data_IF_862983062441
#
_entry.id   IF_862983062441
#
_cell.length_a   1.000
_cell.length_b   1.000
_cell.length_c   1.000
_cell.angle_alpha   90.00
_cell.angle_beta   90.00
_cell.angle_gamma   90.00
#
_symmetry.space_group_name_H-M   'P 1'
#
loop_
_entity.id
_entity.type
_entity.pdbx_description
1 polymer ?
#
# COMPACT_ATOMS: atom_id res chain seq x y z
N UNK A 1 0.01 -4.69 -14.22
CA UNK A 1 -1.29 -3.91 -13.66
C UNK A 1 -1.57 -3.06 -14.73
N UNK A 2 -2.54 -2.29 -15.23
CA UNK A 2 -2.55 -1.26 -16.15
C UNK A 2 -2.18 -0.11 -15.90
N UNK A 3 -1.35 0.67 -16.64
CA UNK A 3 -0.49 1.76 -16.24
C UNK A 3 0.67 1.44 -15.29
N UNK A 4 1.24 0.51 -14.96
CA UNK A 4 2.71 0.28 -14.61
C UNK A 4 3.58 0.73 -15.15
N UNK A 5 4.86 1.05 -14.80
CA UNK A 5 5.75 1.61 -15.57
C UNK A 5 7.05 0.73 -15.41
N UNK A 6 7.10 0.11 -16.35
CA UNK A 6 7.75 -1.14 -17.07
C UNK A 6 7.53 -2.38 -16.99
N UNK A 7 8.30 -3.33 -17.04
CA UNK A 7 7.71 -4.87 -16.73
C UNK A 7 7.11 -5.31 -15.42
N UNK A 8 6.13 -6.30 -15.85
CA UNK A 8 5.81 -7.17 -14.75
C UNK A 8 6.00 -8.35 -14.55
N UNK A 9 6.22 -9.08 -13.34
CA UNK A 9 6.62 -10.20 -12.77
C UNK A 9 5.91 -10.99 -12.06
N UNK A 10 4.92 -12.21 -12.71
CA UNK A 10 4.15 -13.04 -12.22
C UNK A 10 5.31 -13.77 -11.13
N UNK A 11 4.82 -14.42 -9.92
CA UNK A 11 5.51 -15.21 -9.38
C UNK A 11 4.55 -16.03 -8.75
N UNK A 12 5.07 -17.12 -8.82
CA UNK A 12 3.65 -18.58 -7.57
C UNK A 12 4.68 -18.34 -6.58
N UNK A 13 4.38 -18.77 -5.66
CA UNK A 13 4.99 -18.86 -4.21
C UNK A 13 4.18 -19.68 -3.54
N UNK A 14 4.53 -20.93 -3.29
CA UNK A 14 3.71 -21.75 -3.23
C UNK A 14 2.58 -21.65 -3.21
N UNK A 15 1.39 -21.70 -2.72
CA UNK A 15 -0.13 -21.77 -3.07
C UNK A 15 -0.58 -20.25 -3.89
N UNK A 16 0.16 -19.15 -3.79
CA UNK A 16 -0.55 -17.70 -3.85
C UNK A 16 0.33 -16.90 -5.02
N UNK A 17 -0.28 -16.14 -5.68
CA UNK A 17 -0.15 -15.83 -7.09
C UNK A 17 0.51 -14.09 -6.61
N UNK A 18 2.13 -13.90 -6.96
CA UNK A 18 1.96 -12.40 -6.82
C UNK A 18 2.05 -11.89 -7.61
N UNK A 19 1.62 -10.69 -8.35
CA UNK A 19 2.01 -9.25 -9.58
C UNK A 19 3.02 -8.72 -9.40
N UNK A 20 4.03 -8.67 -9.33
CA UNK A 20 5.02 -7.61 -8.72
C UNK A 20 5.70 -6.71 -9.94
N UNK A 21 4.97 -5.26 -9.69
CA UNK A 21 5.61 -4.00 -11.35
C UNK A 21 7.11 -4.29 -10.77
N UNK A 22 8.04 -3.99 -11.81
CA UNK A 22 9.60 -3.37 -11.84
C UNK A 22 9.83 -1.89 -10.73
N UNK A 23 8.91 -1.71 -11.12
CA UNK A 23 9.08 0.16 -10.17
C UNK A 23 8.80 -0.12 -8.45
N UNK A 24 8.70 -1.31 -8.01
CA UNK A 24 7.93 -1.63 -6.96
C UNK A 24 8.82 -2.53 -6.86
N UNK A 25 9.66 -2.88 -7.17
CA UNK A 25 11.29 -4.30 -6.55
C UNK A 25 11.80 -3.22 -5.23
N UNK A 26 12.19 -2.30 -5.84
CA UNK A 26 13.28 -1.11 -5.50
C UNK A 26 12.53 -1.46 -3.51
N UNK A 27 11.68 -0.72 -3.81
CA UNK A 27 10.48 -0.20 -2.72
C UNK A 27 10.31 -1.22 -1.63
N UNK A 28 10.00 -2.59 -2.10
CA UNK A 28 9.67 -3.84 -1.68
C UNK A 28 10.80 -4.49 -1.01
N UNK A 29 12.39 -4.29 -1.36
CA UNK A 29 13.70 -4.35 -1.18
C UNK A 29 14.22 -3.66 -0.03
N UNK A 30 13.48 -2.47 0.01
CA UNK A 30 13.91 -1.39 1.04
C UNK A 30 12.90 -1.41 2.10
N UNK A 31 12.08 -2.08 1.71
CA UNK A 31 11.05 -2.47 3.43
C UNK A 31 10.11 -1.62 3.66
N UNK A 32 9.42 -0.80 2.42
CA UNK A 32 9.05 0.24 2.12
C UNK A 32 7.61 0.00 2.01
N UNK A 33 7.27 -0.98 0.92
CA UNK A 33 6.02 -1.37 0.68
C UNK A 33 5.46 -3.19 1.53
N UNK A 34 4.86 -3.24 2.01
CA UNK A 34 4.32 -4.33 2.38
C UNK A 34 3.58 -5.35 0.52
N UNK A 35 4.56 -6.25 0.77
CA UNK A 35 4.62 -7.60 -0.32
C UNK A 35 2.86 -8.38 -0.43
N UNK A 36 2.02 -8.15 0.58
CA UNK A 36 1.23 -8.55 0.73
C UNK A 36 0.26 -7.79 -0.48
N UNK A 37 0.43 -6.28 -0.57
CA UNK A 37 -0.36 -5.69 -1.63
C UNK A 37 -0.24 -6.34 -2.90
N UNK A 38 0.61 -6.59 -3.36
CA UNK A 38 0.97 -7.23 -4.84
C UNK A 38 0.49 -9.04 -4.77
N UNK A 39 -0.02 -9.80 -3.85
CA UNK A 39 -0.46 -11.26 -3.70
C UNK A 39 -2.20 -11.28 -4.03
N UNK A 40 -2.13 -11.32 -5.16
CA UNK A 40 -3.62 -11.36 -5.76
C UNK A 40 -4.33 -12.53 -5.17
N UNK A 41 -3.65 -13.66 -5.11
CA UNK A 41 -4.78 -14.33 -4.06
C UNK A 41 -4.66 -14.73 -3.11
N UNK A 42 -4.48 -13.84 -2.13
CA UNK A 42 -4.79 -13.30 -0.92
C UNK A 42 -5.70 -12.12 -0.79
N UNK A 43 -5.41 -11.15 -1.69
CA UNK A 43 -6.67 -10.05 -1.83
C UNK A 43 -7.54 -10.29 -2.50
N UNK A 44 -7.95 -11.48 -3.29
CA UNK A 44 -9.14 -11.72 -3.63
C UNK A 44 -10.05 -12.73 -2.23
N UNK A 45 -8.94 -13.63 -1.55
CA UNK A 45 -9.40 -14.40 -0.09
C UNK A 45 -10.08 -13.37 0.81
N UNK A 46 -9.44 -11.85 0.49
CA UNK A 46 -9.64 -10.73 1.75
C UNK A 46 -10.90 -10.08 0.82
N UNK A 47 -11.45 -10.84 -0.14
CA UNK A 47 -12.97 -10.10 -0.73
C UNK A 47 -12.22 -8.55 -1.65
N UNK A 48 -11.26 -8.12 -1.32
CA UNK A 48 -10.59 -7.19 -2.04
C UNK A 48 -10.64 -7.36 -3.88
N UNK A 49 -11.09 -8.09 -4.38
CA UNK A 49 -11.35 -8.41 -5.96
C UNK A 49 -12.27 -7.24 -6.21
N UNK A 50 -12.50 -6.98 -7.48
CA UNK A 50 -13.40 -5.70 -8.48
C UNK A 50 -14.72 -6.02 -8.23
N UNK A 51 -15.06 -7.36 -8.06
CA UNK A 51 -16.72 -7.08 -7.21
C UNK A 51 -16.95 -7.01 -6.34
N UNK A 52 -15.95 -6.96 -4.93
CA UNK A 52 -16.60 -7.06 -3.31
C UNK A 52 -15.94 -5.69 -2.83
N UNK A 53 -14.89 -4.85 -3.95
CA UNK A 53 -14.73 -3.33 -3.45
C UNK A 53 -14.03 -2.56 -4.48
N UNK A 54 -14.08 -1.31 -4.38
CA UNK A 54 -13.73 -0.28 -5.74
C UNK A 54 -12.72 -0.18 -4.76
N UNK A 55 -12.13 -0.17 -3.73
CA UNK A 55 -10.96 0.47 -2.94
C UNK A 55 -10.57 -0.53 -2.07
N UNK A 56 -9.11 -0.44 -2.15
CA UNK A 56 -7.70 -1.18 -1.05
C UNK A 56 -7.51 -0.35 0.12
N UNK A 57 -8.01 -1.23 1.38
CA UNK A 57 -7.75 -0.34 2.68
C UNK A 57 -6.26 -0.43 2.73
N UNK A 58 -5.42 0.84 3.19
CA UNK A 58 -4.08 0.66 3.69
C UNK A 58 -3.72 1.49 4.89
N UNK A 59 -2.63 0.96 5.32
CA UNK A 59 -2.13 1.84 6.88
C UNK A 59 -0.97 2.61 6.19
N UNK A 60 -0.90 3.52 6.20
CA UNK A 60 0.30 4.32 5.93
C UNK A 60 1.09 5.13 7.29
N UNK A 61 2.35 4.70 7.47
CA UNK A 61 3.40 4.89 8.47
C UNK A 61 3.98 5.83 8.00
N UNK A 62 4.13 6.87 9.41
CA UNK A 62 5.19 7.83 8.84
C UNK A 62 6.65 7.70 9.91
N UNK A 63 7.45 8.43 9.63
CA UNK A 63 8.69 8.73 10.88
C UNK A 63 8.47 9.72 12.16
N UNK A 64 9.33 9.23 13.17
CA UNK A 64 8.38 9.50 14.66
C UNK A 64 9.11 11.04 14.21
N UNK A 65 7.83 11.73 15.09
CA UNK A 65 8.48 13.35 14.90
C UNK A 65 9.10 13.69 15.61
N UNK A 66 10.28 14.05 14.92
CA UNK A 66 11.34 15.05 16.08
C UNK A 66 10.85 16.30 16.56
N UNK A 67 10.42 16.27 17.55
CA UNK A 67 9.83 17.62 18.37
C UNK A 67 8.66 17.27 18.54
N UNK A 68 7.61 18.39 18.56
CA UNK A 68 6.02 18.41 18.84
C UNK A 68 5.97 17.90 17.59
N UNK A 69 4.14 17.41 18.22
CA UNK A 69 3.68 16.37 17.70
C UNK A 69 3.09 17.18 16.41
N UNK A 70 3.77 16.48 15.32
CA UNK A 70 3.32 17.33 13.99
C UNK A 70 2.09 16.49 13.33
N UNK A 71 1.26 17.17 13.20
CA UNK A 71 -0.34 17.14 12.19
C UNK A 71 0.23 15.81 11.40
N UNK A 72 -0.51 14.92 11.32
CA UNK A 72 -0.18 13.58 9.77
C UNK A 72 -0.31 14.50 8.98
N UNK A 73 0.55 14.18 7.96
CA UNK A 73 0.13 14.25 6.16
C UNK A 73 -1.25 14.39 5.99
N UNK A 74 -2.17 15.06 4.89
CA UNK A 74 -2.97 14.56 4.08
C UNK A 74 -2.91 13.58 3.88
N UNK A 75 -4.10 12.82 3.06
CA UNK A 75 -3.97 11.62 2.16
C UNK A 75 -3.61 11.94 0.88
N UNK A 76 -2.31 11.01 0.44
CA UNK A 76 -2.05 11.42 -1.06
C UNK A 76 -3.25 11.12 -2.10
N UNK A 77 -3.46 11.88 -3.10
CA UNK A 77 -4.41 11.69 -4.47
C UNK A 77 -4.49 10.19 -4.77
N UNK A 78 -5.88 9.63 -5.04
CA UNK A 78 -6.45 8.86 -4.96
C UNK A 78 -6.36 7.83 -4.04
N UNK A 79 -6.34 8.36 -2.81
CA UNK A 79 -6.28 7.82 -2.01
C UNK A 79 -7.63 8.53 -1.00
N UNK A 80 -8.33 8.53 0.04
CA UNK A 80 -9.02 8.88 1.24
C UNK A 80 -8.02 8.67 2.64
N UNK A 81 -7.89 9.39 2.97
CA UNK A 81 -7.86 9.12 5.05
C UNK A 81 -9.27 8.78 5.50
N UNK A 82 -9.18 7.46 6.18
CA UNK A 82 -10.57 7.23 7.07
C UNK A 82 -10.14 7.12 7.94
N UNK A 83 -9.16 7.20 8.77
CA UNK A 83 -8.50 7.61 10.04
C UNK A 83 -7.12 7.70 10.65
N UNK A 84 -6.94 8.74 11.67
CA UNK A 84 -5.68 8.67 12.17
C UNK A 84 -5.24 8.05 13.23
N UNK A 85 -4.20 6.58 13.22
CA UNK A 85 -3.76 5.94 14.06
C UNK A 85 -2.67 6.82 14.76
N UNK A 86 -2.94 7.75 15.91
CA UNK A 86 -1.90 8.54 16.63
C UNK A 86 -0.86 7.15 17.39
N UNK A 87 -0.99 6.11 17.70
CA UNK A 87 -0.22 5.20 18.69
C UNK A 87 0.77 4.50 17.61
N UNK A 88 0.93 4.84 16.14
CA UNK A 88 1.91 3.94 15.26
C UNK A 88 2.24 4.93 14.58
N UNK A 89 2.02 6.60 15.04
CA UNK A 89 1.98 7.58 14.15
C UNK A 89 1.89 7.22 12.25
N UNK A 90 0.70 6.81 12.40
CA UNK A 90 0.05 6.40 11.18
C UNK A 90 -1.46 6.79 10.87
N UNK A 91 -1.88 6.31 9.73
CA UNK A 91 -3.31 6.78 8.92
C UNK A 91 -3.54 5.44 8.04
N UNK A 92 -5.02 5.10 8.49
CA UNK A 92 -5.74 4.24 7.64
C UNK A 92 -6.12 5.06 6.33
N UNK A 93 -5.86 4.67 5.18
CA UNK A 93 -6.38 5.44 3.96
C UNK A 93 -6.96 4.09 3.30
N UNK A 94 -8.34 4.37 2.44
CA UNK A 94 -8.90 3.98 1.25
C UNK A 94 -8.41 4.45 0.15
N UNK A 95 -7.20 3.63 -0.81
CA UNK A 95 -7.17 4.03 -2.20
C UNK A 95 -7.97 3.37 -2.88
N UNK A 96 -8.89 3.90 -3.95
CA UNK A 96 -9.41 3.86 -5.20
C UNK A 96 -9.10 3.18 -6.05
N UNK A 97 -9.52 1.60 -6.75
CA UNK A 97 -8.73 0.71 -7.47
C UNK A 97 -8.60 1.52 -8.80
N UNK A 98 -9.51 2.04 -9.48
CA UNK A 98 -9.68 3.37 -10.25
C UNK A 98 -8.31 4.00 -10.49
N UNK A 99 -8.11 4.65 -9.29
CA UNK A 99 -7.22 6.04 -9.09
C UNK A 99 -6.07 5.11 -8.82
N UNK A 100 -5.68 4.03 -9.15
CA UNK A 100 -4.28 3.39 -8.11
C UNK A 100 -3.31 4.27 -8.82
N UNK A 101 -3.25 4.07 -10.11
CA UNK A 101 -1.98 4.73 -10.95
C UNK A 101 -1.81 6.37 -10.33
N UNK A 102 -2.89 7.05 -9.98
CA UNK A 102 -2.44 8.46 -9.16
C UNK A 102 -2.26 8.27 -8.42
N UNK A 103 -2.83 6.94 -7.55
CA UNK A 103 -1.98 7.12 -6.07
C UNK A 103 -0.64 6.53 -6.45
N UNK A 104 -0.35 5.49 -6.83
CA UNK A 104 1.15 5.33 -7.14
C UNK A 104 1.93 6.34 -7.69
N UNK A 105 1.57 7.20 -8.38
CA UNK A 105 2.12 8.70 -8.63
C UNK A 105 2.28 9.12 -7.76
N UNK A 106 1.61 9.61 -6.59
CA UNK A 106 1.39 10.59 -5.43
C UNK A 106 2.37 9.95 -4.31
N UNK A 107 2.67 8.86 -4.35
CA UNK A 107 3.55 7.84 -3.23
C UNK A 107 5.05 7.49 -3.96
N UNK A 108 5.35 7.58 -5.03
CA UNK A 108 6.35 7.62 -6.10
C UNK A 108 6.96 8.29 -6.73
N UNK A 109 8.31 8.90 -6.44
CA UNK A 109 9.09 10.51 -7.34
C UNK A 109 9.53 9.87 -8.52
N UNK A 110 9.87 8.45 -8.74
CA UNK A 110 10.59 8.29 -9.78
C UNK A 110 10.21 6.59 -9.89
N UNK A 111 9.90 5.47 -11.35
CA UNK A 111 9.85 4.45 -11.13
C UNK A 111 10.76 3.69 -10.44
N UNK A 112 12.04 4.10 -10.33
CA UNK A 112 13.39 3.89 -9.26
C UNK A 112 13.54 4.25 -7.78
N UNK A 113 12.38 4.96 -7.52
CA UNK A 113 12.81 5.15 -5.92
C UNK A 113 12.63 4.34 -4.83
N UNK A 114 13.93 4.04 -4.12
CA UNK A 114 14.21 3.76 -2.78
C UNK A 114 13.17 4.05 -1.22
N UNK A 115 12.06 5.35 -1.27
CA UNK A 115 11.70 5.95 -1.04
C UNK A 115 10.14 6.18 -1.15
N UNK A 116 9.87 5.90 -0.13
CA UNK A 116 8.15 7.05 -0.73
C UNK A 116 7.88 8.55 -0.52
N UNK A 117 6.97 8.97 -1.46
CA UNK A 117 6.66 10.49 -0.94
C UNK A 117 6.11 10.78 -0.11
N UNK A 118 5.31 11.98 -0.07
CA UNK A 118 3.91 12.42 0.77
C UNK A 118 4.34 12.49 2.12
N UNK A 119 5.50 11.94 2.37
CA UNK A 119 5.92 11.77 3.88
C UNK A 119 6.03 10.74 4.49
N UNK A 120 5.34 9.34 3.82
CA UNK A 120 5.45 7.69 4.00
C UNK A 120 6.42 7.15 3.91
N UNK A 121 6.45 6.82 5.56
CA UNK A 121 7.88 5.82 5.59
C UNK A 121 7.38 4.27 5.01
N UNK A 122 6.53 4.09 5.47
CA UNK A 122 6.37 2.45 4.95
C UNK A 122 4.50 2.54 4.72
N UNK A 123 4.49 1.80 3.88
CA UNK A 123 3.08 1.73 3.65
C UNK A 123 1.94 -0.42 3.48
N UNK A 124 1.56 -0.42 3.87
CA UNK A 124 0.96 -1.27 4.35
C UNK A 124 0.04 -1.92 4.10
N UNK A 125 -0.90 -3.54 3.43
CA UNK A 125 -1.91 -3.90 3.57
C UNK A 125 -2.53 -3.31 5.01
N UNK A 126 -3.98 -2.99 4.84
CA UNK A 126 -4.53 -3.09 6.07
C UNK A 126 -5.54 -4.39 5.82
N UNK A 127 -5.02 -5.55 6.16
CA UNK A 127 -5.58 -7.16 5.84
C UNK A 127 -6.35 -7.19 6.69
N UNK A 128 -7.52 -8.24 6.41
CA UNK A 128 -8.19 -8.64 7.20
C UNK A 128 -7.60 -10.17 7.67
N UNK A 129 -8.02 -9.97 9.58
CA UNK A 129 -7.82 -10.99 10.06
C UNK A 129 -8.59 -11.77 10.62
N UNK A 130 -8.63 -12.94 10.33
CA UNK A 130 -9.66 -14.02 11.22
C UNK A 130 -9.43 -14.46 12.57
N UNK A 131 -9.90 -14.05 13.64
CA UNK A 131 -9.63 -14.31 15.24
C UNK A 131 -10.19 -15.68 15.62
N UNK A 132 -9.16 -16.95 15.86
CA UNK A 132 -9.61 -18.13 15.83
C UNK A 132 -10.05 -17.55 17.86
N UNK A 133 -11.08 -17.53 18.02
CA UNK A 133 -11.62 -17.11 19.14
C UNK A 133 -11.40 -18.82 19.46
N UNK A 134 -10.50 -19.59 20.90
CA UNK A 134 -10.74 -20.57 21.10
C UNK A 134 -11.74 -21.01 22.43
#
# INVERSE_FOLDING_TARGET
PEGASGGVRVQQAGGDIHVLPDEATALLAAGRLDRRLFNVSALVRMGYDDEGTGSIPLIATYPAAKGKARALPAAPRGAAKTRTLASIQGAALQAGKGDARTFWDAITRTPQARSLDSGIAKLWLDGRSEALLA
#
